data_IF_340208167826
#
_entry.id   IF_340208167826
#
_cell.length_a   1.000
_cell.length_b   1.000
_cell.length_c   1.000
_cell.angle_alpha   90.00
_cell.angle_beta   90.00
_cell.angle_gamma   90.00
#
_symmetry.space_group_name_H-M   'P 1'
#
loop_
_entity.id
_entity.type
_entity.pdbx_description
1 polymer ?
#
# COMPACT_ATOMS: atom_id res chain seq x y z
N UNK A 1 -34.72 -18.98 -13.27
CA UNK A 1 -34.35 -18.27 -12.51
C UNK A 1 -32.86 -18.47 -11.58
N UNK A 2 -31.66 -18.63 -12.37
CA UNK A 2 -30.53 -19.49 -11.57
C UNK A 2 -29.01 -18.47 -11.92
N UNK A 3 -29.23 -17.41 -12.68
CA UNK A 3 -27.96 -16.38 -13.19
C UNK A 3 -27.86 -15.50 -11.53
N UNK A 4 -29.05 -15.08 -11.24
CA UNK A 4 -28.71 -14.20 -9.85
C UNK A 4 -28.08 -15.37 -8.76
N UNK A 5 -28.72 -16.66 -8.56
CA UNK A 5 -27.81 -17.57 -7.41
C UNK A 5 -26.37 -17.22 -7.41
N UNK A 6 -25.95 -17.78 -8.67
CA UNK A 6 -24.98 -17.85 -9.16
C UNK A 6 -24.06 -16.70 -8.99
N UNK A 7 -24.05 -15.51 -9.11
CA UNK A 7 -24.10 -14.43 -8.63
C UNK A 7 -23.94 -13.95 -7.62
N UNK A 8 -24.38 -14.44 -6.51
CA UNK A 8 -24.56 -14.31 -5.24
C UNK A 8 -23.89 -15.14 -4.55
N UNK A 9 -23.67 -16.35 -4.82
CA UNK A 9 -22.61 -17.32 -4.45
C UNK A 9 -21.41 -16.67 -4.86
N UNK A 10 -21.06 -16.27 -5.54
CA UNK A 10 -19.81 -16.26 -6.53
C UNK A 10 -19.42 -14.66 -5.89
N UNK A 11 -19.95 -13.58 -5.46
CA UNK A 11 -19.76 -12.81 -5.21
C UNK A 11 -19.66 -12.33 -3.81
N UNK A 12 -20.64 -12.96 -2.82
CA UNK A 12 -21.26 -12.80 -1.14
C UNK A 12 -21.26 -13.78 -0.37
N UNK A 13 -20.43 -15.46 -1.32
CA UNK A 13 -20.50 -16.88 -1.06
C UNK A 13 -21.51 -17.18 -0.26
N UNK A 14 -22.96 -16.44 0.09
CA UNK A 14 -24.04 -17.19 1.07
C UNK A 14 -24.04 -18.47 0.07
N UNK A 15 -24.28 -19.86 0.88
CA UNK A 15 -24.91 -20.32 0.62
C UNK A 15 -26.89 -20.64 0.28
N UNK A 16 -27.59 -20.87 -0.70
CA UNK A 16 -28.70 -20.56 -0.48
C UNK A 16 -29.53 -22.15 -0.70
N UNK A 17 -29.44 -21.92 1.00
CA UNK A 17 -30.48 -22.98 1.72
C UNK A 17 -31.68 -22.67 1.66
N UNK A 18 -32.56 -22.75 1.96
CA UNK A 18 -33.97 -22.30 2.36
C UNK A 18 -34.05 -23.22 4.07
N UNK A 19 -33.43 -22.61 4.97
CA UNK A 19 -34.12 -22.26 6.22
C UNK A 19 -33.75 -21.43 7.33
N UNK A 20 -34.54 -20.82 7.71
CA UNK A 20 -34.71 -19.92 8.77
C UNK A 20 -34.06 -20.38 9.98
N UNK A 21 -32.95 -19.49 10.51
CA UNK A 21 -32.77 -19.17 11.96
C UNK A 21 -32.14 -18.08 11.87
N UNK A 22 -32.14 -17.86 13.21
CA UNK A 22 -31.57 -16.28 13.53
C UNK A 22 -30.08 -16.55 14.09
N UNK A 23 -29.13 -15.26 13.82
CA UNK A 23 -28.07 -14.65 14.86
C UNK A 23 -26.71 -14.79 14.53
N UNK A 24 -26.29 -14.06 13.71
CA UNK A 24 -24.78 -13.15 14.32
C UNK A 24 -24.17 -14.09 13.56
N UNK A 25 -23.46 -14.40 12.38
CA UNK A 25 -22.07 -14.65 11.50
C UNK A 25 -21.42 -13.34 10.96
N UNK A 26 -20.73 -12.83 11.37
CA UNK A 26 -19.88 -11.42 10.95
C UNK A 26 -18.90 -12.73 9.65
N UNK A 27 -18.94 -12.47 8.76
CA UNK A 27 -18.25 -12.73 7.58
C UNK A 27 -17.56 -12.42 6.85
N UNK A 28 -16.61 -11.65 7.32
CA UNK A 28 -15.58 -10.67 6.55
C UNK A 28 -15.08 -11.23 5.22
N UNK A 29 -15.45 -9.90 4.41
CA UNK A 29 -14.91 -10.31 2.77
C UNK A 29 -13.90 -10.67 2.60
N UNK A 30 -13.69 -11.08 1.79
CA UNK A 30 -11.95 -11.76 1.21
C UNK A 30 -11.50 -10.60 0.52
N UNK A 31 -10.58 -10.35 1.11
CA UNK A 31 -9.52 -9.11 1.08
C UNK A 31 -8.98 -9.48 -0.35
N UNK A 32 -9.27 -8.27 -1.08
CA UNK A 32 -9.24 -7.77 -2.26
C UNK A 32 -8.17 -7.78 -2.58
N UNK A 33 -7.43 -8.56 -3.41
CA UNK A 33 -5.90 -8.84 -3.38
C UNK A 33 -5.49 -7.77 -4.39
N UNK A 34 -5.64 -6.55 -3.79
CA UNK A 34 -4.85 -5.21 -4.05
C UNK A 34 -3.68 -5.30 -4.15
N UNK A 35 -3.19 -5.17 -5.75
CA UNK A 35 -2.02 -5.34 -5.71
C UNK A 35 -0.92 -4.04 -4.57
N UNK A 36 -0.23 -4.66 -3.88
CA UNK A 36 0.05 -4.00 -2.02
C UNK A 36 1.21 -3.31 -2.54
N UNK A 37 1.17 -2.69 -3.44
CA UNK A 37 1.90 -1.63 -4.32
C UNK A 37 2.22 -0.02 -3.20
N UNK A 38 3.77 0.17 -3.48
CA UNK A 38 3.71 1.33 -2.22
C UNK A 38 3.30 2.72 -3.26
N UNK A 39 2.60 3.39 -2.69
CA UNK A 39 1.55 4.89 -3.32
C UNK A 39 2.05 5.94 -2.39
N UNK A 40 2.55 6.89 -2.76
CA UNK A 40 2.47 8.23 -2.08
C UNK A 40 1.36 8.88 -1.44
N UNK A 41 0.92 8.99 -0.03
CA UNK A 41 -0.58 9.06 0.43
C UNK A 41 -0.82 10.82 0.35
N UNK A 42 0.29 11.73 0.89
CA UNK A 42 0.42 12.82 0.88
C UNK A 42 2.23 13.68 0.84
N UNK A 43 2.05 14.84 0.03
CA UNK A 43 3.38 15.36 0.27
C UNK A 43 3.37 16.26 1.29
N UNK A 44 4.40 16.87 1.98
CA UNK A 44 4.56 17.54 3.20
C UNK A 44 5.38 18.42 2.60
N UNK A 45 5.55 19.85 2.96
CA UNK A 45 6.43 20.53 2.96
C UNK A 45 7.59 20.50 4.26
N UNK A 46 8.70 20.62 4.14
CA UNK A 46 9.35 20.90 5.48
C UNK A 46 9.77 22.59 5.38
N UNK A 47 10.84 22.60 6.48
CA UNK A 47 11.15 23.83 6.84
C UNK A 47 12.37 24.34 6.21
N UNK A 48 12.96 22.93 5.21
CA UNK A 48 13.80 23.35 4.42
C UNK A 48 13.26 23.71 2.79
N UNK A 49 13.13 24.56 2.56
CA UNK A 49 12.19 24.91 0.89
C UNK A 49 12.67 23.95 -0.30
N UNK A 50 14.08 23.32 0.06
CA UNK A 50 14.43 22.46 -1.27
C UNK A 50 14.00 20.99 -0.33
N UNK A 51 13.14 20.86 0.43
CA UNK A 51 13.19 19.59 0.45
C UNK A 51 11.28 18.94 1.08
N UNK A 52 11.09 18.09 0.34
CA UNK A 52 9.98 17.65 0.89
C UNK A 52 9.36 16.41 1.41
N UNK A 53 8.52 15.90 2.23
CA UNK A 53 8.13 14.37 3.20
C UNK A 53 7.44 14.04 2.36
N UNK A 54 7.37 12.67 1.77
CA UNK A 54 6.95 11.93 1.34
C UNK A 54 5.75 10.66 1.95
N UNK A 55 5.18 11.04 2.35
CA UNK A 55 4.26 10.05 3.79
C UNK A 55 3.30 8.71 2.27
N UNK A 56 3.93 7.59 2.62
CA UNK A 56 3.75 6.42 2.08
C UNK A 56 2.87 5.36 2.50
N UNK A 57 1.77 4.67 2.21
CA UNK A 57 0.80 3.57 2.50
C UNK A 57 1.37 2.61 3.38
N UNK A 58 2.84 2.28 3.09
CA UNK A 58 3.53 0.98 4.35
C UNK A 58 5.05 1.89 4.51
N UNK A 59 5.33 0.93 5.32
CA UNK A 59 7.00 0.87 6.33
C UNK A 59 7.98 0.71 4.40
N UNK A 60 9.21 1.51 4.61
CA UNK A 60 9.72 0.60 3.67
C UNK A 60 10.78 0.73 4.18
N UNK A 61 11.47 0.69 5.54
CA UNK A 61 12.79 0.34 6.36
C UNK A 61 12.73 -0.67 7.68
N UNK A 62 13.37 -1.44 7.67
CA UNK A 62 12.19 -2.64 8.66
C UNK A 62 13.03 -1.77 10.49
N UNK A 63 13.78 -1.06 10.39
CA UNK A 63 14.09 -0.20 11.45
C UNK A 63 15.08 0.53 11.78
N UNK A 64 14.85 1.66 12.33
CA UNK A 64 16.15 2.72 12.19
C UNK A 64 15.54 3.62 11.08
N UNK A 65 16.71 4.78 10.94
CA UNK A 65 16.87 5.40 10.11
C UNK A 65 17.78 5.36 8.94
N UNK A 66 17.75 5.72 7.69
CA UNK A 66 18.52 5.32 6.74
C UNK A 66 18.79 7.29 5.86
N UNK A 67 20.03 7.62 6.34
CA UNK A 67 20.25 8.72 5.25
C UNK A 67 21.43 8.52 4.22
N UNK A 68 20.97 9.27 3.23
CA UNK A 68 22.10 8.79 2.58
C UNK A 68 22.68 10.62 1.45
N UNK A 69 23.86 10.97 1.72
CA UNK A 69 24.09 12.29 1.46
C UNK A 69 25.09 12.76 -0.29
N UNK A 70 24.90 11.53 -1.04
CA UNK A 70 25.05 11.28 -2.27
C UNK A 70 24.74 9.77 -2.78
N UNK A 71 24.85 10.03 -4.60
CA UNK A 71 24.82 8.81 -5.10
C UNK A 71 25.16 7.25 -4.42
N UNK A 72 26.44 7.47 -4.06
CA UNK A 72 27.76 6.22 -4.04
C UNK A 72 27.03 5.63 -2.84
N UNK A 73 26.60 6.31 -1.79
CA UNK A 73 26.10 5.79 -0.37
C UNK A 73 25.28 5.02 -0.85
N UNK A 74 24.16 5.11 -1.52
CA UNK A 74 22.88 4.65 -2.16
C UNK A 74 22.73 2.88 -3.06
N UNK A 75 24.35 2.84 -3.21
CA UNK A 75 24.39 1.91 -4.14
C UNK A 75 23.96 0.61 -3.77
N UNK A 76 23.98 -0.18 -2.53
CA UNK A 76 23.03 -1.21 -1.91
C UNK A 76 21.50 -1.02 -1.74
N UNK A 77 20.83 0.32 -1.87
CA UNK A 77 20.02 0.56 -1.60
C UNK A 77 18.90 0.98 -3.09
N UNK A 78 17.99 0.07 -3.81
CA UNK A 78 17.42 0.18 -5.29
C UNK A 78 17.06 1.25 -5.02
N UNK A 79 16.04 1.53 -3.97
CA UNK A 79 14.85 2.58 -4.07
C UNK A 79 15.46 4.18 -3.87
N UNK A 80 16.67 3.99 -3.32
CA UNK A 80 17.35 5.12 -2.94
C UNK A 80 18.11 5.51 -4.41
N UNK A 81 18.95 4.33 -4.67
CA UNK A 81 19.68 4.62 -6.48
C UNK A 81 18.39 5.02 -7.26
N UNK A 82 17.46 4.57 -7.18
CA UNK A 82 16.41 4.75 -8.31
C UNK A 82 16.03 6.76 -7.93
N UNK A 83 16.04 7.39 -7.04
CA UNK A 83 15.71 8.60 -7.11
C UNK A 83 16.96 9.18 -6.74
N UNK A 84 18.17 9.14 -6.82
CA UNK A 84 19.32 9.79 -6.98
C UNK A 84 19.30 9.87 -8.59
N UNK A 85 18.60 8.79 -9.41
CA UNK A 85 18.93 9.21 -10.67
C UNK A 85 17.40 10.63 -11.30
N UNK A 86 17.09 10.64 -10.51
CA UNK A 86 15.99 12.33 -10.80
C UNK A 86 16.84 13.35 -10.21
N UNK A 87 17.03 14.06 -11.86
CA UNK A 87 17.67 15.52 -11.71
C UNK A 87 17.82 16.29 -10.42
N UNK A 88 18.38 16.97 -10.08
CA UNK A 88 18.21 17.77 -8.98
C UNK A 88 18.04 17.12 -7.25
N UNK A 89 18.18 15.71 -6.86
CA UNK A 89 18.15 15.30 -6.34
C UNK A 89 19.39 14.97 -5.06
N UNK A 90 20.28 16.14 -4.28
CA UNK A 90 20.96 16.23 -3.66
C UNK A 90 21.07 14.78 -2.54
N UNK A 91 20.13 15.09 -1.68
CA UNK A 91 20.51 13.66 -0.62
C UNK A 91 18.76 12.95 -0.39
N UNK A 92 18.68 12.66 0.55
CA UNK A 92 18.02 11.22 0.81
C UNK A 92 17.81 10.91 2.30
N UNK A 93 16.47 11.54 2.99
CA UNK A 93 16.21 10.89 4.38
C UNK A 93 15.27 10.11 4.42
#
# INVERSE_FOLDING_TARGET
>A
MSKFRNWLEEWFGIPVDEESANGTALKTPPASRQSRGFHVLRVQPTPNPNAFQFVINAPIIGAGDKTYTNADEATEDPLAKALFQIYGVENIY
#
